data_IF_022482008235
#
_entry.id   IF_022482008235
#
_cell.length_a   1.000
_cell.length_b   1.000
_cell.length_c   1.000
_cell.angle_alpha   90.00
_cell.angle_beta   90.00
_cell.angle_gamma   90.00
#
_symmetry.space_group_name_H-M   'P 1'
#
loop_
_entity.id
_entity.type
_entity.pdbx_description
1 polymer ?
#
# COMPACT_ATOMS: atom_id res chain seq x y z
N UNK A 1 27.56 46.28 -0.44
CA UNK A 1 26.88 47.04 -0.98
C UNK A 1 26.88 46.25 -2.70
N UNK A 2 25.94 45.03 -2.91
CA UNK A 2 24.37 45.44 -3.59
C UNK A 2 23.78 43.85 -2.90
N UNK A 3 23.10 43.85 -2.06
CA UNK A 3 21.52 43.60 -1.90
C UNK A 3 21.21 42.07 -2.34
N UNK A 4 21.13 41.51 -0.86
CA UNK A 4 19.86 40.22 -0.73
C UNK A 4 19.83 39.66 -1.76
N UNK A 5 20.05 38.51 -1.47
CA UNK A 5 19.42 37.12 -1.03
C UNK A 5 17.85 37.02 -1.84
N UNK A 6 17.61 37.02 -2.89
CA UNK A 6 16.63 36.94 -3.49
C UNK A 6 16.06 35.64 -3.12
N UNK A 7 15.09 35.69 -2.27
CA UNK A 7 13.99 34.95 -1.74
C UNK A 7 14.47 33.48 -1.71
N UNK A 8 14.79 32.66 -0.97
CA UNK A 8 14.78 31.40 -0.11
C UNK A 8 13.65 31.15 -0.21
N UNK A 9 12.26 31.34 -0.92
CA UNK A 9 11.11 31.03 -1.11
C UNK A 9 11.01 29.62 0.23
N UNK A 10 10.58 29.61 1.26
CA UNK A 10 10.16 28.88 2.06
C UNK A 10 8.90 28.08 2.09
N UNK A 11 8.76 27.50 0.95
CA UNK A 11 7.92 26.51 -0.04
C UNK A 11 8.85 25.20 -0.22
N UNK A 12 9.21 24.84 1.37
CA UNK A 12 9.66 23.32 1.41
C UNK A 12 8.46 22.71 0.38
N UNK A 13 8.61 22.22 -1.05
CA UNK A 13 7.77 21.26 -1.58
C UNK A 13 8.99 19.93 -0.82
N UNK A 14 7.88 19.58 0.49
CA UNK A 14 7.85 18.07 0.58
C UNK A 14 7.29 17.51 -1.21
N UNK A 15 8.20 17.38 -1.72
CA UNK A 15 8.24 16.13 -2.67
C UNK A 15 8.06 14.98 -1.98
N UNK A 16 6.50 14.41 -1.89
CA UNK A 16 6.53 13.26 -1.03
C UNK A 16 7.77 12.57 -1.86
N UNK A 17 8.61 12.01 -1.66
CA UNK A 17 9.46 11.13 -1.87
C UNK A 17 8.96 9.77 -1.90
N UNK A 18 8.06 9.90 -2.95
CA UNK A 18 7.14 8.34 -3.57
C UNK A 18 8.79 7.55 -3.77
N UNK A 19 9.53 7.07 -3.20
CA UNK A 19 10.37 6.15 -3.37
C UNK A 19 9.92 4.93 -4.31
N UNK A 20 8.87 5.16 -4.73
CA UNK A 20 8.03 4.03 -5.90
C UNK A 20 8.98 2.63 -5.81
N UNK A 21 8.73 2.03 -5.06
CA UNK A 21 9.48 0.85 -4.59
C UNK A 21 7.94 0.46 -3.73
N UNK A 22 7.51 -0.56 -4.35
CA UNK A 22 6.16 -1.74 -3.64
C UNK A 22 6.00 -2.63 -3.99
N UNK A 23 5.42 -3.65 -3.52
CA UNK A 23 5.63 -5.47 -3.70
C UNK A 23 6.54 -5.96 -2.94
N UNK A 24 7.47 -5.46 -2.02
CA UNK A 24 8.51 -6.10 -1.74
C UNK A 24 8.31 -6.11 0.02
N UNK A 25 7.41 -7.39 0.76
CA UNK A 25 7.40 -7.30 1.90
C UNK A 25 8.48 -7.41 2.83
N UNK A 26 8.57 -7.05 3.81
CA UNK A 26 9.34 -7.14 4.80
C UNK A 26 9.28 -8.68 5.61
N UNK A 27 7.97 -9.26 5.18
CA UNK A 27 7.59 -10.43 5.77
C UNK A 27 7.42 -10.86 4.67
N UNK A 28 8.85 -12.12 4.37
CA UNK A 28 8.60 -12.98 3.17
C UNK A 28 7.18 -14.28 3.45
N UNK A 29 6.21 -13.96 2.02
CA UNK A 29 5.28 -15.21 2.13
C UNK A 29 5.93 -16.06 2.26
N UNK A 30 5.48 -16.75 2.85
CA UNK A 30 5.70 -18.94 2.67
C UNK A 30 4.58 -19.24 1.64
N UNK A 31 5.58 -19.70 0.08
CA UNK A 31 4.44 -20.12 -0.87
C UNK A 31 4.72 -21.49 -1.28
N UNK A 32 3.90 -22.27 -0.80
CA UNK A 32 3.81 -23.98 -1.34
C UNK A 32 4.31 -24.33 -2.68
N UNK A 33 5.18 -25.01 -2.92
CA UNK A 33 5.09 -25.89 -4.77
C UNK A 33 3.81 -26.57 -4.84
N UNK A 34 3.40 -25.30 -5.98
CA UNK A 34 2.01 -25.49 -6.93
C UNK A 34 0.80 -24.92 -6.37
N UNK A 35 1.16 -24.05 -5.58
CA UNK A 35 0.29 -23.00 -5.22
C UNK A 35 -0.96 -22.25 -6.56
N UNK A 36 -2.09 -22.39 -6.87
CA UNK A 36 -3.07 -22.15 -7.55
C UNK A 36 -4.55 -22.07 -6.95
N UNK A 37 -4.86 -22.29 -5.63
CA UNK A 37 -5.70 -22.01 -5.10
C UNK A 37 -6.94 -22.63 -5.49
N UNK A 38 -7.85 -23.39 -5.20
CA UNK A 38 -8.91 -23.90 -3.99
C UNK A 38 -8.51 -24.66 -2.78
N UNK A 39 -8.89 -23.83 -1.62
CA UNK A 39 -8.42 -24.55 -0.48
C UNK A 39 -7.37 -24.37 0.11
N UNK A 40 -6.44 -23.78 -0.48
CA UNK A 40 -5.26 -22.93 0.14
C UNK A 40 -4.53 -22.99 1.18
N UNK A 41 -3.42 -22.49 1.51
CA UNK A 41 -2.85 -22.18 2.61
C UNK A 41 -3.34 -20.88 3.80
N UNK A 42 -2.89 -21.10 5.09
CA UNK A 42 -3.09 -19.69 6.52
C UNK A 42 -1.82 -19.29 5.25
N UNK A 43 -1.54 -18.10 5.52
CA UNK A 43 -0.58 -16.61 4.85
C UNK A 43 0.01 -17.11 6.15
N UNK A 44 1.28 -16.37 6.06
CA UNK A 44 2.24 -15.92 7.11
C UNK A 44 1.63 -14.65 7.54
N UNK A 45 1.09 -14.30 8.90
CA UNK A 45 0.54 -13.09 9.28
C UNK A 45 1.90 -11.74 8.72
N UNK A 46 0.95 -10.79 8.09
CA UNK A 46 1.60 -9.90 7.61
C UNK A 46 2.74 -9.85 6.18
N UNK A 47 2.21 -11.15 5.33
CA UNK A 47 3.45 -11.47 4.69
C UNK A 47 3.08 -11.30 3.15
N UNK A 48 1.43 -10.61 3.20
CA UNK A 48 0.57 -9.93 2.37
C UNK A 48 -0.03 -8.24 2.80
N UNK A 49 1.43 -7.43 3.05
CA UNK A 49 1.05 -6.05 3.77
C UNK A 49 -0.11 -5.29 2.33
N UNK A 50 -0.27 -5.95 1.79
CA UNK A 50 -1.12 -4.88 0.93
C UNK A 50 -2.65 -5.28 0.77
N UNK A 51 -2.97 -6.53 1.24
CA UNK A 51 -4.14 -6.91 1.48
C UNK A 51 -4.96 -6.47 2.07
N UNK A 52 -6.04 -6.26 1.87
CA UNK A 52 -7.10 -5.40 2.75
C UNK A 52 -8.53 -5.74 3.25
N UNK A 53 -9.19 -5.76 4.21
CA UNK A 53 -10.50 -5.98 4.17
C UNK A 53 -11.52 -4.50 4.08
N UNK A 54 -12.58 -4.72 3.08
CA UNK A 54 -13.35 -3.81 3.30
C UNK A 54 -14.50 -3.88 4.29
N UNK A 55 -14.99 -2.80 4.99
CA UNK A 55 -16.01 -3.64 6.01
C UNK A 55 -17.35 -2.49 5.58
N UNK A 56 -18.58 -3.12 5.38
CA UNK A 56 -19.99 -2.54 5.15
C UNK A 56 -20.29 -1.71 6.32
N UNK A 57 -21.35 -0.62 5.77
CA UNK A 57 -21.58 0.35 7.25
C UNK A 57 -22.23 -0.71 8.07
N UNK A 58 -22.94 -1.29 8.18
CA UNK A 58 -23.62 -2.77 8.94
C UNK A 58 -22.17 -3.29 9.73
N UNK A 59 -20.72 -3.10 9.78
CA UNK A 59 -19.74 -3.71 10.41
C UNK A 59 -19.07 -4.88 9.66
N UNK A 60 -19.35 -5.56 8.88
CA UNK A 60 -19.37 -6.89 8.17
C UNK A 60 -18.29 -6.84 6.92
N UNK A 61 -17.67 -8.07 6.61
CA UNK A 61 -16.88 -8.01 5.96
C UNK A 61 -17.74 -8.20 4.44
N UNK A 62 -17.25 -7.06 3.88
CA UNK A 62 -18.09 -7.03 2.56
C UNK A 62 -17.26 -7.76 1.01
N UNK A 63 -16.02 -7.29 1.27
CA UNK A 63 -15.20 -7.51 0.20
C UNK A 63 -13.77 -7.34 0.72
N UNK A 64 -12.72 -7.67 -0.19
CA UNK A 64 -11.17 -7.45 -0.62
C UNK A 64 -10.86 -6.25 -1.12
N UNK A 65 -9.32 -6.13 -0.84
CA UNK A 65 -8.88 -5.41 -2.17
C UNK A 65 -6.98 -5.06 -1.65
N UNK A 66 -6.55 -4.08 -2.65
CA UNK A 66 -5.15 -4.15 -2.47
C UNK A 66 -4.56 -2.75 -2.67
N UNK A 67 -3.70 -2.58 -1.32
CA UNK A 67 -3.34 -0.88 -1.08
C UNK A 67 -2.39 -0.99 -2.26
N UNK A 68 -2.15 0.28 -3.12
CA UNK A 68 -1.86 0.52 -4.46
C UNK A 68 -1.05 2.13 -4.12
N UNK A 69 -1.20 2.53 -3.04
CA UNK A 69 -0.90 3.99 -1.80
C UNK A 69 -0.71 4.10 -0.81
N UNK A 70 -0.56 5.31 -0.14
CA UNK A 70 -0.70 5.88 1.22
C UNK A 70 -1.98 6.10 1.03
N UNK A 71 -2.95 6.31 0.07
CA UNK A 71 -4.28 6.82 0.21
C UNK A 71 -5.18 6.35 -1.10
N UNK A 72 -5.05 4.74 -1.15
CA UNK A 72 -5.69 4.56 -2.52
C UNK A 72 -5.79 2.79 -2.39
N UNK A 73 -6.76 2.14 -1.99
CA UNK A 73 -7.34 0.93 -2.46
C UNK A 73 -7.74 0.26 -3.74
N UNK A 74 -7.28 -0.44 -4.26
CA UNK A 74 -7.93 -1.21 -5.83
C UNK A 74 -8.98 -2.47 -5.53
N UNK A 75 -10.33 -2.41 -6.00
CA UNK A 75 -10.70 -3.48 -5.80
C UNK A 75 -11.52 -3.98 -7.00
N UNK A 76 -12.39 -4.90 -7.07
CA UNK A 76 -13.11 -5.15 -8.66
C UNK A 76 -14.48 -4.45 -8.04
N UNK A 77 -15.25 -4.02 -9.35
CA UNK A 77 -16.42 -3.21 -9.30
C UNK A 77 -17.34 -4.72 -9.59
N UNK A 78 -18.40 -4.56 -8.84
CA UNK A 78 -19.22 -5.67 -8.80
C UNK A 78 -20.36 -5.62 -9.38
#
# INVERSE_FOLDING_TARGET
MKAIICLTFLVGSAVAHYTGVCGNPKIKPKLAAGDRIEGGEEAVPGSWPWHTQLIGADGHHACSGVLISDKHVLTAAK
#
